data_IF_054751633439
#
_entry.id   IF_054751633439
#
_cell.length_a   1.000
_cell.length_b   1.000
_cell.length_c   1.000
_cell.angle_alpha   90.00
_cell.angle_beta   90.00
_cell.angle_gamma   90.00
#
_symmetry.space_group_name_H-M   'P 1'
#
loop_
_entity.id
_entity.type
_entity.pdbx_description
1 polymer ?
#
# COMPACT_ATOMS: atom_id res chain seq x y z
N UNK A 1 5.83 9.78 -15.91
CA UNK A 1 6.48 9.50 -14.90
C UNK A 1 7.49 8.31 -15.18
N UNK A 2 8.45 8.45 -13.88
CA UNK A 2 9.59 7.05 -13.73
C UNK A 2 8.48 6.14 -12.73
N UNK A 3 9.41 5.47 -12.07
CA UNK A 3 8.40 4.38 -10.78
C UNK A 3 8.89 4.69 -9.57
N UNK A 4 7.98 4.59 -8.46
CA UNK A 4 7.79 4.84 -7.16
C UNK A 4 7.94 3.55 -6.29
N UNK A 5 8.96 3.23 -5.64
CA UNK A 5 8.82 1.78 -4.94
C UNK A 5 9.40 2.41 -3.49
N UNK A 6 8.92 1.56 -2.56
CA UNK A 6 9.80 1.12 -1.23
C UNK A 6 9.95 0.16 -0.84
N UNK A 7 10.48 0.18 0.18
CA UNK A 7 10.79 -0.74 1.55
C UNK A 7 9.67 -0.81 2.22
N UNK A 8 8.91 -1.79 2.40
CA UNK A 8 8.36 -2.49 3.39
C UNK A 8 8.39 -2.37 4.76
N UNK A 9 8.14 -1.37 6.38
CA UNK A 9 8.43 -1.57 7.05
C UNK A 9 7.46 -2.74 8.19
N UNK A 10 7.54 -3.64 8.19
CA UNK A 10 7.01 -4.30 8.92
C UNK A 10 7.75 -5.01 10.38
N UNK A 11 6.80 -4.65 11.35
CA UNK A 11 7.81 -5.48 12.56
C UNK A 11 7.63 -6.65 12.83
N UNK A 12 9.35 -7.31 12.65
CA UNK A 12 9.41 -8.82 12.97
C UNK A 12 8.52 -9.25 13.79
N UNK A 13 7.75 -8.94 14.96
CA UNK A 13 6.31 -9.20 16.09
C UNK A 13 5.50 -9.66 14.72
N UNK A 14 4.99 -9.02 14.28
CA UNK A 14 3.40 -8.68 13.67
C UNK A 14 3.85 -10.30 12.10
N UNK A 15 5.09 -10.61 12.09
CA UNK A 15 4.92 -11.96 10.99
C UNK A 15 5.29 -12.93 11.81
N UNK A 16 6.13 -13.04 12.81
CA UNK A 16 6.96 -14.28 13.45
C UNK A 16 6.16 -14.63 15.32
N UNK A 17 5.58 -13.62 15.57
CA UNK A 17 4.90 -13.58 16.99
C UNK A 17 3.46 -14.27 17.13
N UNK A 18 2.79 -14.83 17.79
CA UNK A 18 1.56 -15.63 18.37
C UNK A 18 1.10 -16.70 17.41
N UNK A 19 -0.58 -16.28 17.54
CA UNK A 19 -1.36 -17.49 16.52
C UNK A 19 -1.46 -16.89 15.61
N UNK A 20 -1.69 -17.26 14.22
CA UNK A 20 -2.42 -17.41 13.33
C UNK A 20 -4.05 -17.14 12.89
N UNK A 21 -4.55 -15.95 13.70
CA UNK A 21 -5.55 -16.01 13.72
C UNK A 21 -6.18 -15.04 12.44
N UNK A 22 -7.68 -14.67 12.31
CA UNK A 22 -8.32 -13.50 11.76
C UNK A 22 -7.52 -11.97 12.33
N UNK A 23 -7.66 -11.75 13.21
CA UNK A 23 -7.72 -11.01 13.76
C UNK A 23 -5.68 -10.46 13.52
N UNK A 24 -5.03 -11.24 13.99
CA UNK A 24 -3.38 -11.43 13.22
C UNK A 24 -3.42 -10.80 12.08
N UNK A 25 -3.60 -11.62 11.33
CA UNK A 25 -3.73 -11.12 9.72
C UNK A 25 -4.09 -10.01 9.48
N UNK A 26 -5.58 -9.81 10.04
CA UNK A 26 -5.60 -8.00 9.85
C UNK A 26 -4.61 -7.53 10.01
N UNK A 27 -4.25 -7.73 11.55
CA UNK A 27 -3.65 -6.33 11.82
C UNK A 27 -2.17 -6.09 10.78
N UNK A 28 -1.84 -7.80 10.56
CA UNK A 28 -0.58 -7.96 9.46
C UNK A 28 -0.70 -7.01 8.02
N UNK A 29 -1.93 -7.45 7.52
CA UNK A 29 -2.40 -6.58 6.47
C UNK A 29 -2.15 -5.10 6.73
N UNK A 30 -3.49 -4.78 7.46
CA UNK A 30 -4.11 -3.78 7.36
C UNK A 30 -2.59 -2.72 7.67
N UNK A 31 -1.85 -2.74 8.19
CA UNK A 31 -0.14 -2.28 8.86
C UNK A 31 0.26 -1.97 7.63
N UNK A 32 0.64 -3.40 6.63
CA UNK A 32 0.90 -2.83 4.88
C UNK A 32 0.30 -2.06 3.91
N UNK A 33 -1.21 -2.37 4.14
CA UNK A 33 -2.20 -1.18 3.34
C UNK A 33 -2.21 0.06 4.02
N UNK A 34 -1.77 0.69 4.95
CA UNK A 34 -1.59 2.05 5.32
C UNK A 34 -0.29 2.30 4.79
N UNK A 35 0.53 1.67 4.66
CA UNK A 35 1.75 2.45 3.89
C UNK A 35 1.82 2.37 2.54
N UNK A 36 0.93 1.51 1.81
CA UNK A 36 0.51 1.37 0.06
C UNK A 36 -0.04 2.53 0.00
N UNK A 37 -1.27 2.48 0.70
CA UNK A 37 -2.42 4.21 0.86
C UNK A 37 -1.29 5.11 0.72
N UNK A 38 -0.36 5.18 1.55
CA UNK A 38 0.58 6.28 1.20
C UNK A 38 1.03 6.40 -0.08
N UNK A 39 1.78 5.46 -0.32
CA UNK A 39 2.43 4.99 -1.75
C UNK A 39 1.69 5.17 -3.02
N UNK A 40 0.65 4.92 -3.08
CA UNK A 40 -0.78 4.97 -3.90
C UNK A 40 -1.19 6.76 -3.78
N UNK A 41 -1.06 7.29 -2.87
CA UNK A 41 -1.16 9.02 -2.98
C UNK A 41 -0.32 9.51 -3.54
N UNK A 42 1.79 9.75 -2.96
CA UNK A 42 2.42 9.79 -3.41
C UNK A 42 2.87 9.59 -4.96
N UNK A 43 2.24 8.23 -5.29
CA UNK A 43 2.78 7.59 -6.70
C UNK A 43 1.49 8.45 -7.60
N UNK A 44 0.44 8.50 -7.09
CA UNK A 44 -0.45 9.58 -7.65
C UNK A 44 -0.14 11.36 -7.76
N UNK A 45 0.39 11.79 -6.81
CA UNK A 45 0.77 12.92 -6.93
C UNK A 45 1.88 13.42 -7.85
N UNK A 46 2.70 12.21 -8.10
CA UNK A 46 4.19 12.39 -8.41
C UNK A 46 3.83 12.05 -10.37
N UNK A 47 2.88 11.22 -10.05
CA UNK A 47 2.54 11.22 -11.34
C UNK A 47 3.69 9.72 -12.16
N UNK A 48 3.54 9.02 -10.99
CA UNK A 48 4.80 7.92 -11.44
C UNK A 48 4.09 6.42 -11.07
N UNK A 49 4.38 5.33 -11.71
CA UNK A 49 3.76 3.80 -11.41
C UNK A 49 4.58 2.95 -9.99
N UNK A 50 3.67 2.80 -9.06
CA UNK A 50 3.99 2.18 -8.22
C UNK A 50 4.47 0.68 -8.41
N UNK A 51 5.72 0.64 -7.85
CA UNK A 51 5.81 -0.83 -7.90
C UNK A 51 5.33 -1.18 -6.24
N UNK A 52 4.54 -2.40 -6.66
CA UNK A 52 3.56 -2.71 -5.30
C UNK A 52 5.00 -3.06 -4.42
N UNK A 53 4.47 -3.30 -2.82
CA UNK A 53 5.76 -4.11 -2.57
C UNK A 53 5.23 -5.59 -2.14
N UNK A 54 6.22 -6.69 -2.01
CA UNK A 54 5.67 -7.87 -1.44
C UNK A 54 4.73 -8.03 -0.38
N UNK A 55 3.77 -8.93 -0.30
CA UNK A 55 2.65 -8.42 0.94
C UNK A 55 2.85 -10.06 1.48
N UNK A 56 2.57 -9.44 2.89
CA UNK A 56 2.64 -11.15 3.59
C UNK A 56 1.77 -10.73 4.31
N UNK A 57 1.03 -12.12 4.19
CA UNK A 57 -0.56 -12.75 4.57
C UNK A 57 -0.20 -13.82 5.95
N UNK A 58 -0.90 -13.88 6.85
CA UNK A 58 -1.08 -15.09 8.02
C UNK A 58 -1.82 -15.90 7.43
N UNK A 59 -3.07 -15.68 6.80
CA UNK A 59 -4.02 -16.85 6.17
C UNK A 59 -4.02 -16.31 4.88
N UNK A 60 -4.89 -17.72 3.88
CA UNK A 60 -5.16 -17.64 2.78
C UNK A 60 -6.43 -17.10 2.73
N UNK A 61 -7.08 -16.53 1.20
CA UNK A 61 -7.92 -16.35 0.45
C UNK A 61 -8.44 -16.84 -0.67
N UNK A 62 -9.98 -17.84 0.07
CA UNK A 62 -10.68 -18.79 -0.85
C UNK A 62 -11.76 -17.91 -0.87
N UNK A 63 -12.41 -19.02 -1.89
CA UNK A 63 -14.11 -18.84 -2.16
C UNK A 63 -15.31 -19.61 -0.77
N UNK A 64 -14.77 -19.93 0.03
CA UNK A 64 -15.57 -20.90 1.33
C UNK A 64 -15.01 -20.96 2.59
N UNK A 65 -15.25 -21.16 3.85
CA UNK A 65 -15.06 -21.28 5.00
C UNK A 65 -13.59 -21.99 5.13
N UNK A 66 -12.70 -21.53 5.72
CA UNK A 66 -11.21 -22.23 6.17
C UNK A 66 -10.22 -22.16 7.09
N UNK A 67 -9.80 -22.84 7.77
CA UNK A 67 -9.08 -23.24 8.93
C UNK A 67 -7.84 -22.33 9.08
N UNK A 68 -7.92 -21.00 8.16
CA UNK A 68 -7.06 -19.94 7.94
C UNK A 68 -5.65 -20.49 6.61
N UNK A 69 -5.34 -21.55 5.88
CA UNK A 69 -4.66 -22.55 5.10
C UNK A 69 -5.31 -23.70 4.48
N UNK A 70 -5.11 -23.74 3.38
CA UNK A 70 -6.14 -24.87 3.02
C UNK A 70 -5.27 -26.46 3.51
N UNK A 71 -6.23 -27.17 4.08
CA UNK A 71 -6.04 -28.36 4.39
C UNK A 71 -4.92 -29.17 3.52
N UNK A 72 -4.35 -29.59 4.19
CA UNK A 72 -3.11 -30.73 2.93
C UNK A 72 -1.84 -29.73 2.20
N UNK A 73 -2.02 -28.62 2.51
CA UNK A 73 -0.61 -28.00 1.89
C UNK A 73 -0.01 -27.87 3.17
N UNK A 74 1.25 -27.62 2.25
CA UNK A 74 2.43 -27.40 2.65
C UNK A 74 2.64 -25.82 3.23
N UNK A 75 1.75 -24.62 3.22
CA UNK A 75 2.17 -24.06 3.07
C UNK A 75 2.53 -23.15 4.52
N UNK A 76 3.63 -22.56 4.54
CA UNK A 76 4.24 -21.83 5.93
C UNK A 76 3.52 -20.89 6.01
N UNK A 77 3.55 -20.62 7.13
CA UNK A 77 2.14 -19.41 8.01
C UNK A 77 3.48 -18.30 8.43
N UNK A 78 3.93 -16.74 8.57
CA UNK A 78 3.08 -15.66 7.21
C UNK A 78 3.67 -16.61 5.75
N UNK A 79 3.01 -15.91 4.63
CA UNK A 79 3.56 -16.27 3.23
C UNK A 79 3.57 -15.39 2.65
N UNK A 80 4.39 -14.93 1.16
CA UNK A 80 4.02 -14.29 0.77
C UNK A 80 3.35 -14.52 -0.60
N UNK A 81 1.99 -13.65 -0.05
CA UNK A 81 0.33 -13.66 -0.48
C UNK A 81 0.52 -12.79 -1.96
N UNK A 82 -0.26 -13.78 -2.82
CA UNK A 82 -0.55 -12.94 -4.07
C UNK A 82 -1.65 -11.99 -4.08
N UNK A 83 -1.37 -11.28 -4.76
CA UNK A 83 -1.66 -9.35 -4.67
C UNK A 83 -3.04 -9.29 -4.69
N UNK A 84 -3.96 -10.04 -5.27
CA UNK A 84 -5.02 -10.63 -5.11
C UNK A 84 -5.94 -11.52 -4.08
N UNK A 85 -4.87 -11.40 -3.10
CA UNK A 85 -5.67 -12.12 -1.71
C UNK A 85 -6.07 -11.04 -1.00
N UNK A 86 -5.49 -9.46 -1.41
CA UNK A 86 -5.81 -8.54 -0.54
C UNK A 86 -6.76 -7.14 -1.31
N UNK A 87 -5.88 -7.11 -2.56
CA UNK A 87 -6.62 -5.78 -3.83
C UNK A 87 -7.41 -6.70 -4.72
N UNK A 88 -8.27 -6.02 -5.50
CA UNK A 88 -8.88 -6.00 -6.39
C UNK A 88 -8.35 -5.60 -7.68
N UNK A 89 -7.62 -6.73 -7.65
CA UNK A 89 -6.65 -5.85 -9.21
C UNK A 89 -7.73 -6.18 -10.79
N UNK A 90 -8.13 -6.45 -10.70
CA UNK A 90 -9.05 -5.80 -11.56
C UNK A 90 -10.18 -4.77 -11.90
N UNK A 91 -10.32 -4.48 -10.25
CA UNK A 91 -10.66 -2.89 -10.74
C UNK A 91 -9.74 -1.72 -10.24
N UNK A 92 -8.27 -2.27 -10.08
CA UNK A 92 -7.44 -1.62 -10.02
C UNK A 92 -6.78 -1.02 -11.78
N UNK A 93 -6.82 -2.17 -12.48
CA UNK A 93 -6.70 -2.10 -14.13
C UNK A 93 -7.70 -1.03 -14.35
N UNK A 94 -8.93 -1.04 -13.72
CA UNK A 94 -10.45 -0.07 -14.90
C UNK A 94 -9.94 0.95 -15.24
N UNK A 95 -10.25 1.54 -16.11
CA UNK A 95 -10.36 3.03 -16.15
C UNK A 95 -11.80 3.63 -15.61
N UNK A 96 -11.52 4.25 -14.55
CA UNK A 96 -12.45 4.92 -13.92
C UNK A 96 -12.99 6.87 -13.82
N UNK A 97 -13.88 7.16 -14.03
CA UNK A 97 -14.02 8.78 -14.42
C UNK A 97 -13.14 9.71 -13.41
N UNK A 98 -12.29 10.19 -13.94
CA UNK A 98 -11.39 11.00 -12.89
C UNK A 98 -11.94 12.30 -12.30
N UNK A 99 -13.45 12.46 -12.82
CA UNK A 99 -14.42 13.49 -12.08
C UNK A 99 -14.35 13.16 -10.86
N UNK A 100 -14.77 11.56 -10.36
CA UNK A 100 -15.33 11.01 -9.42
C UNK A 100 -13.97 10.50 -8.50
N UNK A 101 -12.97 9.90 -9.23
CA UNK A 101 -12.45 8.92 -8.94
C UNK A 101 -10.64 9.14 -8.63
N UNK A 102 -10.86 10.58 -9.29
CA UNK A 102 -8.88 11.61 -9.75
C UNK A 102 -8.36 10.38 -10.76
N UNK A 103 -7.24 11.32 -10.56
CA UNK A 103 -6.21 10.44 -11.76
C UNK A 103 -6.45 8.43 -11.33
N UNK A 104 -5.65 8.17 -13.30
CA UNK A 104 -5.33 6.68 -12.70
C UNK A 104 -4.31 6.41 -12.24
N UNK A 105 -4.06 6.14 -11.28
CA UNK A 105 -2.85 4.91 -10.41
C UNK A 105 -2.13 3.66 -11.62
N UNK A 106 -1.26 4.16 -11.92
CA UNK A 106 -0.14 3.00 -12.59
C UNK A 106 0.26 2.18 -11.60
N UNK A 107 0.01 0.80 -11.33
CA UNK A 107 1.03 0.36 -10.72
C UNK A 107 1.61 -1.17 -11.51
N UNK A 108 2.57 -2.04 -11.12
CA UNK A 108 3.58 -3.22 -10.86
C UNK A 108 4.05 -4.22 -9.91
N UNK A 109 3.78 -4.76 -10.37
CA UNK A 109 4.45 -6.20 -9.28
C UNK A 109 5.24 -6.13 -8.77
N UNK A 110 5.82 -6.77 -7.63
CA UNK A 110 6.33 -6.57 -6.65
C UNK A 110 8.19 -7.01 -7.16
N UNK A 111 8.07 -8.14 -8.38
CA UNK A 111 9.20 -8.33 -8.85
C UNK A 111 9.68 -7.70 -9.60
N UNK A 112 8.93 -6.69 -10.44
CA UNK A 112 9.18 -5.57 -11.46
C UNK A 112 10.43 -4.90 -11.27
N UNK A 113 11.26 -4.69 -10.39
CA UNK A 113 12.54 -4.21 -10.58
C UNK A 113 13.78 -5.28 -10.55
N UNK A 114 13.22 -6.54 -9.97
CA UNK A 114 14.56 -7.54 -9.82
C UNK A 114 14.47 -8.36 -11.97
N UNK A 115 13.58 -7.84 -12.71
CA UNK A 115 13.49 -8.61 -13.86
C UNK A 115 14.61 -8.38 -14.37
N UNK A 116 15.11 -9.38 -15.08
CA UNK A 116 16.69 -9.15 -15.33
C UNK A 116 16.05 -8.34 -17.06
N UNK A 117 14.95 -8.33 -17.59
CA UNK A 117 15.04 -8.01 -18.97
C UNK A 117 14.29 -6.59 -18.30
N UNK A 118 14.55 -5.91 -17.75
CA UNK A 118 14.50 -4.25 -17.16
C UNK A 118 15.61 -3.68 -17.58
N UNK A 119 15.63 -2.69 -18.61
CA UNK A 119 16.94 -2.09 -19.22
C UNK A 119 18.03 -1.44 -17.85
N UNK A 120 19.15 -1.66 -18.42
CA UNK A 120 20.00 -1.22 -17.18
C UNK A 120 20.21 0.23 -16.97
N UNK A 121 19.89 0.90 -18.10
CA UNK A 121 19.79 2.34 -17.77
C UNK A 121 18.75 2.90 -16.91
N UNK A 122 17.18 2.28 -16.45
CA UNK A 122 15.88 2.22 -15.55
C UNK A 122 16.42 1.52 -14.13
N UNK A 123 17.42 0.77 -14.33
CA UNK A 123 17.77 0.61 -12.85
C UNK A 123 18.72 1.23 -12.17
N UNK A 124 19.87 1.85 -12.69
CA UNK A 124 21.20 2.78 -12.49
C UNK A 124 20.78 3.92 -12.35
N UNK A 125 19.12 4.68 -13.23
CA UNK A 125 18.93 5.14 -12.53
C UNK A 125 17.29 5.44 -11.62
N UNK A 126 18.50 5.82 -10.22
CA UNK A 126 17.43 5.47 -8.76
C UNK A 126 18.30 6.59 -8.12
N UNK A 127 17.08 7.13 -7.10
CA UNK A 127 17.40 7.87 -6.01
C UNK A 127 16.68 7.23 -4.25
N UNK A 128 17.78 7.43 -3.60
CA UNK A 128 16.73 6.61 -2.33
C UNK A 128 16.93 7.96 -1.96
N UNK A 129 15.15 7.91 -0.91
CA UNK A 129 14.55 9.02 0.04
C UNK A 129 14.12 8.44 1.53
N UNK A 130 15.10 8.76 2.25
CA UNK A 130 14.82 8.72 3.90
C UNK A 130 14.14 9.61 4.36
N UNK A 131 13.01 9.11 5.00
CA UNK A 131 12.47 9.68 5.86
C UNK A 131 13.15 10.38 7.28
N UNK A 132 13.45 11.65 7.21
CA UNK A 132 13.63 12.24 8.79
C UNK A 132 12.72 13.01 10.00
N UNK A 133 12.99 13.10 10.64
CA UNK A 133 12.06 13.55 11.46
C UNK A 133 12.41 14.80 11.67
N UNK A 134 11.25 15.96 11.57
CA UNK A 134 11.40 17.49 11.44
C UNK A 134 12.55 18.33 12.82
N UNK A 135 12.79 17.46 13.58
CA UNK A 135 13.61 18.30 14.85
C UNK A 135 15.14 18.09 14.46
N UNK A 136 15.82 16.90 13.96
CA UNK A 136 16.60 16.85 13.73
C UNK A 136 17.53 17.89 12.71
N UNK A 137 18.63 18.40 13.04
CA UNK A 137 19.22 19.51 12.47
C UNK A 137 20.10 18.97 11.00
N UNK A 138 20.03 17.88 10.77
CA UNK A 138 20.26 16.76 9.60
C UNK A 138 19.10 16.75 8.33
N UNK A 139 17.53 17.00 8.72
CA UNK A 139 16.66 16.77 8.48
C UNK A 139 16.62 18.72 6.96
N UNK A 140 17.37 18.96 6.66
CA UNK A 140 17.24 19.95 5.53
C UNK A 140 17.42 18.88 4.39
N UNK A 141 16.63 19.43 3.46
CA UNK A 141 16.50 18.87 2.09
C UNK A 141 17.61 18.88 1.39
N UNK A 142 18.45 18.26 1.25
CA UNK A 142 19.98 18.37 1.13
C UNK A 142 20.28 18.32 -0.31
N UNK A 143 20.22 19.14 -1.51
CA UNK A 143 20.34 19.28 -2.67
C UNK A 143 21.76 18.45 -2.84
N UNK A 144 21.78 17.22 -2.66
CA UNK A 144 23.13 16.25 -2.86
C UNK A 144 22.94 16.45 -4.58
N UNK A 145 23.64 16.73 -5.26
CA UNK A 145 24.08 16.47 -6.26
C UNK A 145 24.95 15.21 -6.55
N UNK A 146 24.95 14.32 -5.25
CA UNK A 146 25.92 13.38 -5.91
C UNK A 146 25.18 12.45 -5.91
N UNK A 147 25.12 11.16 -6.56
CA UNK A 147 25.07 9.97 -7.39
C UNK A 147 24.68 8.88 -6.00
N UNK A 148 24.82 9.11 -5.10
CA UNK A 148 25.53 8.48 -3.73
C UNK A 148 24.80 8.92 -2.76
N UNK A 149 24.19 9.93 -2.44
CA UNK A 149 23.69 10.70 -1.15
C UNK A 149 22.26 10.47 -1.27
N UNK A 150 21.45 9.47 -0.11
CA UNK A 150 19.99 9.83 0.10
C UNK A 150 19.12 10.94 0.17
N UNK A 151 18.00 11.24 -0.21
CA UNK A 151 17.57 12.52 -0.35
C UNK A 151 16.84 12.32 1.10
N UNK A 152 16.82 13.06 2.08
CA UNK A 152 16.36 12.92 3.20
C UNK A 152 14.92 14.01 2.89
N UNK A 153 14.16 13.45 3.38
CA UNK A 153 12.38 14.05 2.87
C UNK A 153 12.03 14.05 4.77
N UNK A 154 11.34 15.18 5.18
CA UNK A 154 10.61 15.37 6.82
C UNK A 154 9.46 14.25 6.49
N UNK A 155 9.33 13.40 8.24
CA UNK A 155 8.01 13.00 7.94
C UNK A 155 6.62 13.91 7.88
N UNK A 156 5.69 13.18 7.77
CA UNK A 156 4.59 14.47 7.26
C UNK A 156 4.79 15.27 6.39
N UNK A 157 5.16 15.24 5.21
CA UNK A 157 5.37 16.09 4.18
C UNK A 157 4.38 16.44 3.35
N UNK A 158 3.99 17.95 3.56
CA UNK A 158 3.01 18.55 2.27
C UNK A 158 2.94 17.99 1.31
N UNK A 159 1.90 18.36 0.61
CA UNK A 159 1.54 18.35 -1.12
C UNK A 159 2.77 19.19 -1.59
N UNK A 160 2.84 20.31 -1.59
CA UNK A 160 3.45 21.43 -2.14
C UNK A 160 5.01 21.04 -1.81
N UNK A 161 5.54 20.46 -0.42
CA UNK A 161 7.07 19.97 -0.26
C UNK A 161 7.64 18.76 -1.07
N UNK A 162 6.06 17.84 -1.58
CA UNK A 162 6.84 16.72 -2.61
C UNK A 162 6.48 17.25 -3.51
N UNK A 163 5.78 17.94 -4.05
CA UNK A 163 6.11 18.30 -5.60
C UNK A 163 7.52 19.47 -5.93
N UNK A 164 7.73 20.07 -5.06
CA UNK A 164 8.77 21.16 -4.72
C UNK A 164 10.63 20.16 -5.11
N UNK A 165 9.83 19.25 -4.29
CA UNK A 165 11.34 18.56 -3.57
C UNK A 165 11.54 17.25 -5.31
N UNK A 166 10.83 16.71 -5.35
CA UNK A 166 10.82 15.91 -6.77
C UNK A 166 10.60 16.19 -8.08
N UNK A 167 10.30 18.15 -7.96
CA UNK A 167 10.49 18.51 -9.54
C UNK A 167 11.96 18.71 -9.82
N UNK A 168 13.05 18.39 -9.01
CA UNK A 168 14.47 18.65 -9.66
C UNK A 168 14.47 17.10 -10.08
N UNK A 169 13.77 16.43 -9.72
CA UNK A 169 14.32 14.63 -10.35
C UNK A 169 12.81 13.89 -11.28
N UNK A 170 11.95 14.85 -11.95
CA UNK A 170 11.64 14.42 -13.39
C UNK A 170 12.29 13.34 -13.78
N UNK A 171 13.74 13.66 -14.15
CA UNK A 171 14.21 12.94 -15.20
C UNK A 171 14.55 11.31 -14.37
N UNK A 172 14.30 11.21 -13.09
CA UNK A 172 15.06 10.30 -12.18
C UNK A 172 13.73 8.85 -12.46
N UNK A 173 14.32 7.60 -13.58
CA UNK A 173 13.48 6.31 -13.19
C UNK A 173 12.71 5.77 -12.10
N UNK A 174 13.82 5.40 -11.00
CA UNK A 174 12.93 4.99 -9.78
C UNK A 174 13.21 5.98 -8.88
N UNK A 175 12.02 6.18 -8.16
CA UNK A 175 11.96 7.18 -6.48
C UNK A 175 11.69 5.97 -5.61
N UNK A 176 13.40 5.74 -4.75
CA UNK A 176 12.46 4.60 -3.79
C UNK A 176 12.82 5.27 -2.32
N UNK A 177 11.72 4.80 -1.89
CA UNK A 177 11.33 5.49 -0.18
C UNK A 177 11.99 3.91 0.66
N UNK A 178 12.85 4.56 1.61
CA UNK A 178 13.26 3.79 2.79
C UNK A 178 11.95 3.11 3.42
N UNK A 179 11.05 4.33 4.06
CA UNK A 179 9.62 3.76 4.45
C UNK A 179 8.86 4.43 3.89
N UNK A 180 7.14 3.90 3.75
CA UNK A 180 6.05 4.79 3.57
C UNK A 180 5.43 5.28 4.36
N UNK A 181 5.70 5.02 6.11
CA UNK A 181 5.12 5.43 7.59
C UNK A 181 5.37 6.52 7.53
N UNK A 182 3.91 7.82 7.53
CA UNK A 182 4.02 8.99 7.86
C UNK A 182 5.01 9.68 6.56
N UNK A 183 5.05 9.45 5.28
CA UNK A 183 6.11 10.11 4.08
C UNK A 183 4.92 10.88 3.83
N UNK A 184 3.90 11.11 3.82
CA UNK A 184 2.56 12.35 3.03
C UNK A 184 1.38 12.25 3.71
N UNK A 185 1.48 13.72 4.37
CA UNK A 185 0.06 14.14 4.95
C UNK A 185 -1.23 13.77 4.77
N UNK A 186 -1.34 14.11 3.35
CA UNK A 186 -2.73 14.06 2.80
C UNK A 186 -2.55 15.69 1.44
N UNK A 187 -3.40 15.10 0.56
CA UNK A 187 -3.47 16.41 -0.28
C UNK A 187 -4.23 17.51 0.29
N UNK A 188 -3.85 19.22 -0.29
CA UNK A 188 -4.20 19.90 0.40
C UNK A 188 -5.55 20.58 0.16
N UNK A 189 -5.95 20.05 -1.05
CA UNK A 189 -7.54 19.94 -1.60
C UNK A 189 -8.44 19.05 -1.26
N UNK A 190 -9.52 19.43 -0.85
CA UNK A 190 -10.21 17.87 -0.31
C UNK A 190 -11.25 17.56 -1.35
N UNK A 191 -11.23 18.03 -2.21
CA UNK A 191 -11.74 17.43 -3.70
C UNK A 191 -10.72 16.39 -4.50
N UNK A 192 -9.27 16.95 -4.43
CA UNK A 192 -8.80 15.95 -4.53
C UNK A 192 -8.40 14.53 -3.53
N UNK A 193 -8.65 15.29 -2.60
CA UNK A 193 -8.49 13.88 -1.40
C UNK A 193 -9.74 12.88 -1.52
N UNK A 194 -11.17 13.30 -1.32
CA UNK A 194 -12.15 12.91 -1.78
C UNK A 194 -12.12 11.94 -3.00
N UNK A 195 -11.78 12.25 -4.21
CA UNK A 195 -11.29 11.81 -5.47
C UNK A 195 -10.49 10.12 -5.11
N UNK A 196 -9.49 10.79 -4.83
CA UNK A 196 -8.31 10.07 -4.06
C UNK A 196 -9.22 8.20 -3.63
N UNK A 197 -9.72 9.23 -2.62
CA UNK A 197 -10.72 8.04 -1.21
C UNK A 197 -11.47 7.38 -2.10
N UNK A 198 -12.49 7.72 -2.62
CA UNK A 198 -13.29 7.15 -3.56
C UNK A 198 -12.36 5.83 -4.68
N UNK A 199 -11.56 6.19 -5.09
CA UNK A 199 -10.65 5.48 -5.66
C UNK A 199 -9.94 4.48 -5.16
N UNK A 200 -9.17 3.96 -4.21
CA UNK A 200 -8.57 3.55 -3.12
C UNK A 200 -9.41 2.77 -1.85
N UNK A 201 -10.80 2.92 -2.19
CA UNK A 201 -11.59 2.35 -1.52
C UNK A 201 -12.11 0.91 -1.72
N UNK A 202 -12.52 1.42 -3.32
CA UNK A 202 -12.56 0.16 -4.72
C UNK A 202 -11.31 -0.77 -4.52
N UNK A 203 -10.21 -0.60 -4.08
CA UNK A 203 -8.68 -1.95 -4.24
C UNK A 203 -8.72 -2.37 -3.73
N UNK A 204 -9.54 -2.64 -2.32
CA UNK A 204 -9.56 -3.73 -1.63
C UNK A 204 -11.06 -4.71 -1.92
N UNK A 205 -10.84 -5.95 -1.72
CA UNK A 205 -11.21 -6.71 -1.80
C UNK A 205 -11.57 -7.45 -0.61
N UNK A 206 -12.38 -7.95 -0.26
CA UNK A 206 -13.06 -9.43 1.00
C UNK A 206 -11.61 -10.67 1.01
N UNK A 207 -11.39 -11.05 2.36
CA UNK A 207 -11.18 -12.18 3.07
C UNK A 207 -12.49 -12.81 3.36
N UNK A 208 -11.93 -14.35 2.90
CA UNK A 208 -12.97 -15.27 2.98
C UNK A 208 -12.55 -16.43 3.40
N UNK A 209 -13.10 -17.22 4.23
CA UNK A 209 -14.15 -16.88 5.14
C UNK A 209 -14.03 -17.91 6.60
N UNK A 210 -14.53 -17.20 7.38
CA UNK A 210 -14.60 -17.68 8.95
C UNK A 210 -15.44 -18.77 8.43
N UNK A 211 -15.64 -19.82 9.00
CA UNK A 211 -15.81 -21.23 8.84
C UNK A 211 -17.57 -20.93 9.82
N UNK A 212 -18.49 -21.88 9.49
CA UNK A 212 -19.48 -22.28 10.03
C UNK A 212 -20.29 -20.76 9.72
N UNK A 213 -20.21 -19.99 9.23
CA UNK A 213 -21.13 -18.99 9.34
C UNK A 213 -22.08 -18.71 7.42
N UNK A 214 -23.13 -18.05 7.53
CA UNK A 214 -23.64 -17.94 6.22
C UNK A 214 -23.07 -16.85 5.67
N UNK A 215 -22.83 -15.49 6.46
CA UNK A 215 -21.72 -14.69 5.94
C UNK A 215 -20.45 -14.78 6.84
N UNK A 216 -19.55 -15.11 5.84
CA UNK A 216 -18.16 -15.60 6.44
C UNK A 216 -16.99 -14.56 5.96
N UNK A 217 -17.49 -13.90 5.13
CA UNK A 217 -16.25 -12.87 4.44
C UNK A 217 -16.01 -11.44 4.82
N UNK A 218 -14.97 -11.06 4.80
CA UNK A 218 -14.92 -10.07 6.07
C UNK A 218 -14.05 -8.81 4.95
N UNK A 219 -14.79 -7.53 4.98
CA UNK A 219 -14.09 -6.70 3.77
C UNK A 219 -12.68 -6.22 4.71
N UNK A 220 -11.82 -5.77 3.42
CA UNK A 220 -10.59 -5.36 3.67
C UNK A 220 -11.14 -3.62 3.81
N UNK A 221 -10.77 -3.04 4.60
CA UNK A 221 -10.31 -1.63 4.58
C UNK A 221 -9.43 -0.59 4.56
N UNK A 222 -9.34 0.21 3.31
CA UNK A 222 -8.57 0.85 3.12
C UNK A 222 -8.29 2.27 4.17
N UNK A 223 -9.49 2.70 4.88
CA UNK A 223 -9.63 3.40 5.79
C UNK A 223 -9.80 2.81 7.26
N UNK A 224 -9.58 1.22 7.59
CA UNK A 224 -10.36 0.82 8.89
C UNK A 224 -9.33 1.64 9.57
N UNK A 225 -8.50 2.74 9.74
CA UNK A 225 -7.37 3.46 10.76
C UNK A 225 -8.29 4.76 11.06
N UNK A 226 -9.38 5.37 10.35
CA UNK A 226 -10.32 6.31 10.21
C UNK A 226 -11.51 5.50 11.10
N UNK A 227 -12.23 4.54 11.79
CA UNK A 227 -12.82 4.06 12.30
C UNK A 227 -12.69 3.75 13.46
N UNK A 228 -13.19 4.01 14.73
CA UNK A 228 -12.90 3.82 16.09
C UNK A 228 -13.68 2.32 16.50
N UNK A 229 -12.61 1.83 16.94
CA UNK A 229 -13.28 0.57 17.46
C UNK A 229 -13.49 -0.66 16.44
N UNK A 230 -12.91 -0.31 14.91
CA UNK A 230 -13.10 -1.27 13.65
C UNK A 230 -12.28 -2.49 14.41
N UNK A 231 -13.14 -3.68 13.56
CA UNK A 231 -12.62 -4.99 13.95
C UNK A 231 -12.49 -5.87 12.45
N UNK A 232 -11.90 -7.33 12.57
CA UNK A 232 -11.80 -8.14 10.98
C UNK A 232 -13.19 -8.54 11.61
N UNK A 233 -14.35 -8.53 11.71
CA UNK A 233 -15.67 -9.13 11.74
C UNK A 233 -16.27 -9.30 10.43
N UNK A 234 -17.08 -10.81 10.02
CA UNK A 234 -17.94 -10.80 9.08
C UNK A 234 -19.52 -9.98 9.33
N UNK A 235 -19.93 -9.15 8.64
CA UNK A 235 -21.06 -8.89 8.87
C UNK A 235 -22.04 -9.95 9.57
N UNK A 236 -23.12 -8.95 10.50
CA UNK A 236 -24.02 -9.67 11.33
C UNK A 236 -25.09 -9.78 10.74
N UNK A 237 -25.38 -9.03 9.75
CA UNK A 237 -26.43 -9.38 9.07
C UNK A 237 -26.47 -8.75 7.41
N UNK A 238 -27.20 -9.04 6.76
CA UNK A 238 -27.87 -8.68 5.11
C UNK A 238 -27.21 -7.17 4.93
N UNK A 239 -28.48 -6.54 5.56
CA UNK A 239 -27.99 -4.79 5.55
C UNK A 239 -26.52 -4.77 5.62
N UNK A 240 -25.98 -4.82 6.36
CA UNK A 240 -24.72 -4.83 7.00
C UNK A 240 -23.68 -5.41 5.93
N UNK A 241 -24.21 -6.07 5.28
CA UNK A 241 -23.23 -7.16 4.03
C UNK A 241 -23.12 -6.10 2.83
N UNK A 242 -22.56 -5.06 3.25
CA UNK A 242 -21.59 -4.16 1.78
C UNK A 242 -20.21 -4.00 1.72
N UNK A 243 -19.26 -3.74 1.02
CA UNK A 243 -18.36 -2.95 0.57
C UNK A 243 -17.80 -1.18 1.71
N UNK A 244 -17.33 -1.32 2.16
CA UNK A 244 -16.74 -0.33 2.44
C UNK A 244 -17.00 0.72 2.46
N UNK A 245 -16.94 1.06 0.69
CA UNK A 245 -17.16 2.46 -0.21
C UNK A 245 -18.53 2.20 -0.53
N UNK A 246 -19.57 1.17 -0.22
CA UNK A 246 -21.39 1.47 -0.71
C UNK A 246 -22.13 2.28 0.85
#
# INVERSE_FOLDING_TARGET
>A
GGFLSFRPNIPKRMLLDGAHTVESHFALVNYQMKQIRTALAMASLLKRTLVMPPLWCRLDRMWFGHPGVMEGTMTRQPFLCPMDHVFEVHVMLKDLPEEEFGPRIDFREYTFLENPSLPKQVKESFLEVRLCNEHSTRCSTANGTNKHRALLLPRNSTEQMLLDVFSSYKNIKIIHFSSMVDGFRGFADAAVETQFRNRVKRYTGIWCCVEFREIGHIYYDMYWDDKPGWKPHPPQNREEDHPPWA
#
